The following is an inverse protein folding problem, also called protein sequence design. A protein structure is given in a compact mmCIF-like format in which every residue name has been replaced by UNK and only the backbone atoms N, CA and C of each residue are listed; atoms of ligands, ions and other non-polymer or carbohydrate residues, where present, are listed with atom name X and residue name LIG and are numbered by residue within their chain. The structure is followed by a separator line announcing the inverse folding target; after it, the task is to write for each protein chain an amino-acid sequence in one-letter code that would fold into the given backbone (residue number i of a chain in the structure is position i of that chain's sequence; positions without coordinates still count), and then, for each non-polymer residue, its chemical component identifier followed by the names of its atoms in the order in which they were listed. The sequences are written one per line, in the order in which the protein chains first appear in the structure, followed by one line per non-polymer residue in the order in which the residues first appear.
data_IF_699827677826
#
_entry.id   IF_699827677826
#
_cell.length_a   1.000
_cell.length_b   1.000
_cell.length_c   1.000
_cell.angle_alpha   90.00
_cell.angle_beta   90.00
_cell.angle_gamma   90.00
#
_symmetry.space_group_name_H-M   'P 1'
#
loop_
_entity.id
_entity.type
_entity.pdbx_description
1 polymer ?
#
# COMPACT_ATOMS: atom_id res chain seq x y z
N UNK A 1 -7.57 2.74 -21.10
CA UNK A 1 -6.03 2.88 -20.86
C UNK A 1 -6.03 2.22 -19.56
N UNK A 2 -5.16 1.43 -19.74
CA UNK A 2 -5.04 0.30 -18.41
C UNK A 2 -4.54 0.75 -17.00
N UNK A 3 -3.56 2.03 -17.40
CA UNK A 3 -3.09 2.53 -16.29
C UNK A 3 -4.48 3.35 -15.10
N UNK A 4 -5.75 3.59 -15.96
CA UNK A 4 -6.48 4.46 -15.61
C UNK A 4 -7.34 3.35 -15.17
N UNK A 5 -7.32 2.06 -14.89
CA UNK A 5 -8.39 1.28 -14.33
C UNK A 5 -9.22 1.33 -13.14
N UNK A 6 -8.15 1.56 -11.82
CA UNK A 6 -8.82 1.83 -10.57
C UNK A 6 -9.38 3.00 -10.68
N UNK A 7 -10.92 2.69 -10.95
CA UNK A 7 -11.83 4.23 -10.86
C UNK A 7 -13.14 3.51 -9.62
N UNK A 8 -13.58 2.48 -9.36
CA UNK A 8 -14.73 2.07 -8.53
C UNK A 8 -14.02 1.33 -7.67
N UNK A 9 -14.46 1.30 -6.55
CA UNK A 9 -14.42 0.18 -5.10
C UNK A 9 -14.84 -1.36 -5.30
N UNK A 10 -15.09 -1.49 -6.83
CA UNK A 10 -15.31 -3.17 -7.06
C UNK A 10 -13.92 -3.73 -7.30
N UNK A 11 -13.47 -2.91 -8.57
CA UNK A 11 -11.97 -2.99 -9.51
C UNK A 11 -11.08 -2.70 -7.96
N UNK A 12 -11.16 -1.91 -7.18
CA UNK A 12 -9.78 -1.64 -5.99
C UNK A 12 -9.73 -3.33 -5.16
N UNK A 13 -11.15 -3.74 -5.09
CA UNK A 13 -11.25 -5.01 -3.96
C UNK A 13 -10.86 -5.99 -4.84
N UNK A 14 -10.87 -6.37 -6.19
CA UNK A 14 -10.43 -7.55 -6.94
C UNK A 14 -9.29 -7.11 -6.84
N UNK A 15 -8.55 -6.33 -7.16
CA UNK A 15 -7.18 -6.02 -7.54
C UNK A 15 -6.13 -6.04 -5.90
N UNK A 16 -6.59 -5.86 -4.58
CA UNK A 16 -6.65 -6.05 -3.56
C UNK A 16 -6.20 -7.88 -3.29
N UNK A 17 -7.55 -8.68 -4.07
CA UNK A 17 -7.66 -9.90 -3.16
C UNK A 17 -6.07 -11.16 -4.28
N UNK A 18 -6.35 -10.49 -5.52
CA UNK A 18 -6.18 -10.83 -6.87
C UNK A 18 -3.86 -10.15 -6.42
N UNK A 19 -3.70 -9.27 -5.51
CA UNK A 19 -2.25 -9.45 -5.27
C UNK A 19 -2.14 -10.17 -4.30
N UNK A 20 -2.59 -10.07 -3.75
CA UNK A 20 -2.90 -11.07 -1.83
C UNK A 20 -2.31 -12.52 -2.76
N UNK A 21 -3.21 -12.99 -3.60
CA UNK A 21 -2.66 -14.29 -4.01
C UNK A 21 -1.41 -14.75 -4.75
N UNK A 22 -1.02 -13.44 -5.75
CA UNK A 22 -0.17 -13.16 -6.16
C UNK A 22 1.25 -13.25 -5.40
N UNK A 23 1.23 -12.52 -4.39
CA UNK A 23 2.31 -12.51 -3.14
C UNK A 23 2.56 -13.56 -2.68
N UNK A 24 1.54 -14.46 -2.17
CA UNK A 24 1.78 -16.05 -1.71
C UNK A 24 2.39 -16.92 -2.82
N UNK A 25 2.08 -16.76 -4.18
CA UNK A 25 2.55 -17.57 -5.29
C UNK A 25 3.96 -16.86 -5.17
N UNK A 26 4.46 -15.54 -5.37
CA UNK A 26 6.09 -15.43 -5.06
C UNK A 26 6.21 -15.87 -4.19
N UNK A 27 6.40 -15.76 -3.12
CA UNK A 27 6.90 -16.57 -2.12
C UNK A 27 6.99 -17.87 -2.05
N UNK A 28 6.07 -18.58 -2.74
CA UNK A 28 6.10 -20.05 -2.45
C UNK A 28 6.83 -20.70 -3.92
N UNK A 29 7.18 -20.08 -5.08
CA UNK A 29 7.65 -20.06 -6.00
C UNK A 29 9.39 -20.36 -5.96
N UNK A 30 9.77 -19.47 -4.60
CA UNK A 30 11.50 -19.41 -4.26
C UNK A 30 12.00 -20.77 -3.96
N UNK A 31 11.11 -21.98 -3.59
CA UNK A 31 12.55 -23.05 -2.65
C UNK A 31 11.42 -24.01 -2.87
N UNK A 32 9.87 -23.86 -3.51
CA UNK A 32 8.98 -24.73 -3.02
C UNK A 32 8.16 -24.61 -1.56
N UNK A 33 8.84 -23.51 -0.77
CA UNK A 33 8.38 -23.23 0.39
C UNK A 33 7.84 -22.13 0.73
N UNK A 34 6.85 -22.08 1.27
CA UNK A 34 6.22 -19.97 1.84
C UNK A 34 7.53 -19.65 2.01
N UNK A 35 8.31 -18.72 1.50
CA UNK A 35 9.41 -17.49 2.29
C UNK A 35 9.20 -16.49 2.44
N UNK A 36 9.00 -16.26 4.33
CA UNK A 36 8.63 -15.70 4.62
C UNK A 36 9.80 -14.13 4.80
N UNK A 37 9.44 -13.13 4.29
CA UNK A 37 10.67 -12.43 4.74
C UNK A 37 11.18 -11.98 6.12
N UNK A 38 12.28 -12.32 6.24
CA UNK A 38 12.17 -11.88 7.71
C UNK A 38 13.29 -10.60 8.09
N UNK A 39 12.94 -10.72 9.13
CA UNK A 39 12.50 -9.20 9.94
C UNK A 39 14.39 -8.38 9.49
N UNK A 40 15.24 -9.23 9.90
CA UNK A 40 16.55 -9.04 9.17
C UNK A 40 17.00 -8.45 7.74
N UNK A 41 16.16 -9.41 6.98
CA UNK A 41 16.20 -8.91 5.64
C UNK A 41 15.84 -7.95 5.23
N UNK A 42 14.75 -6.96 5.78
CA UNK A 42 14.17 -5.92 5.36
C UNK A 42 15.03 -4.82 5.14
N UNK A 43 15.00 -3.90 3.84
CA UNK A 43 16.03 -2.60 3.75
C UNK A 43 15.52 -1.38 4.59
N UNK A 44 14.73 -1.79 6.08
CA UNK A 44 14.59 -0.38 6.84
C UNK A 44 14.68 -1.37 8.28
N UNK A 45 14.93 -0.02 9.28
CA UNK A 45 14.77 -0.72 10.73
C UNK A 45 13.47 -0.75 11.25
N UNK A 46 12.97 -1.55 11.68
CA UNK A 46 11.58 -2.09 12.58
C UNK A 46 11.53 -1.17 13.26
N UNK A 47 12.77 -1.26 13.99
CA UNK A 47 12.96 -0.67 15.40
C UNK A 47 12.96 0.93 15.46
N UNK A 48 13.32 1.56 14.43
CA UNK A 48 13.03 3.25 14.41
C UNK A 48 11.69 3.64 14.67
N UNK A 49 11.74 4.69 15.18
CA UNK A 49 10.50 5.49 15.59
C UNK A 49 9.58 5.85 14.26
N UNK A 50 10.37 6.19 13.16
CA UNK A 50 9.50 5.88 11.68
C UNK A 50 10.18 5.48 10.37
N UNK A 51 9.79 4.79 9.98
CA UNK A 51 10.45 4.29 8.52
C UNK A 51 9.95 4.79 7.38
N UNK A 52 10.83 5.56 6.69
CA UNK A 52 10.42 6.34 5.56
C UNK A 52 10.87 5.61 4.20
N UNK A 53 9.50 5.44 3.38
CA UNK A 53 10.12 4.17 2.50
C UNK A 53 10.11 5.20 1.09
N UNK A 54 10.66 4.24 0.08
CA UNK A 54 11.33 4.69 -0.96
C UNK A 54 10.69 4.37 -1.83
N UNK A 55 10.74 4.43 -3.75
CA UNK A 55 10.06 3.43 -4.56
C UNK A 55 10.80 2.00 -4.51
N UNK A 56 12.21 1.88 -3.50
CA UNK A 56 12.75 0.89 -3.72
C UNK A 56 12.19 -0.20 -2.31
N UNK A 57 11.61 0.50 -1.87
CA UNK A 57 11.49 -0.53 -0.39
C UNK A 57 9.43 -0.04 -0.15
N UNK A 58 8.50 0.76 -0.60
CA UNK A 58 7.12 0.49 -0.99
C UNK A 58 7.24 -0.81 -0.81
N UNK A 59 6.85 -1.24 -2.19
CA UNK A 59 6.23 -2.56 -2.33
C UNK A 59 6.59 -3.81 -1.22
N UNK A 60 7.87 -3.58 -0.81
CA UNK A 60 8.51 -4.96 -0.09
C UNK A 60 7.39 -4.79 1.55
N UNK A 61 7.72 -3.17 1.91
CA UNK A 61 6.67 -3.14 2.95
C UNK A 61 5.54 -3.47 2.96
N UNK A 62 4.76 -2.74 1.26
CA UNK A 62 3.26 -3.35 1.46
C UNK A 62 2.69 -4.86 1.79
N UNK A 63 3.76 -5.81 0.87
CA UNK A 63 3.73 -6.84 0.79
C UNK A 63 3.99 -7.43 1.99
N UNK A 64 5.37 -6.74 3.09
CA UNK A 64 5.08 -7.58 4.42
C UNK A 64 4.30 -7.56 5.67
N UNK A 65 3.51 -6.09 5.31
CA UNK A 65 2.47 -5.52 5.76
C UNK A 65 1.05 -6.61 5.65
N UNK A 66 1.08 -7.10 5.00
CA UNK A 66 0.23 -8.36 4.28
C UNK A 66 0.48 -9.69 5.18
N UNK A 67 1.44 -9.43 5.17
CA UNK A 67 1.68 -11.19 5.83
C UNK A 67 1.84 -10.84 7.37
N UNK A 68 2.59 -9.71 7.89
CA UNK A 68 2.84 -9.63 8.79
C UNK A 68 2.96 -8.52 9.90
N UNK A 69 1.26 -8.23 9.52
CA UNK A 69 1.30 -6.68 9.98
C UNK A 69 1.23 -6.05 11.14
N UNK A 70 1.54 -7.13 11.98
CA UNK A 70 1.50 -7.14 13.78
C UNK A 70 2.77 -6.32 13.88
N UNK A 71 3.93 -6.57 12.71
CA UNK A 71 5.47 -6.16 12.53
C UNK A 71 5.32 -4.68 13.22
N UNK A 72 4.50 -3.71 12.19
CA UNK A 72 4.02 -2.50 12.04
C UNK A 72 2.70 -2.05 13.10
N UNK A 73 2.28 -2.65 13.74
CA UNK A 73 1.54 -2.04 14.65
C UNK A 73 1.73 -0.96 15.29
N UNK A 74 1.17 0.11 15.08
CA UNK A 74 1.84 1.56 16.08
C UNK A 74 3.04 1.85 15.59
N UNK A 75 3.87 1.48 14.47
CA UNK A 75 5.05 2.43 14.05
C UNK A 75 4.63 3.36 12.87
N UNK A 76 5.26 4.50 12.94
CA UNK A 76 5.02 5.47 11.98
C UNK A 76 5.76 5.40 10.49
N UNK A 77 4.99 5.48 9.58
CA UNK A 77 4.94 5.55 8.10
C UNK A 77 5.04 6.93 7.21
N UNK A 78 6.30 6.75 7.00
CA UNK A 78 6.45 7.67 5.67
C UNK A 78 6.95 7.31 4.17
N UNK A 79 5.51 8.28 3.22
CA UNK A 79 5.88 7.93 1.71
C UNK A 79 5.16 8.62 0.93
N UNK A 80 5.54 8.39 0.07
CA UNK A 80 4.88 9.30 -1.24
C UNK A 80 4.01 8.25 -1.98
N UNK A 81 2.67 8.54 -2.18
CA UNK A 81 1.83 8.02 -2.89
C UNK A 81 0.97 8.55 -3.74
N UNK A 82 -0.11 7.99 -4.80
CA UNK A 82 -1.00 8.64 -5.33
C UNK A 82 -2.13 8.61 -4.48
N UNK A 83 -3.19 9.21 -4.55
CA UNK A 83 -4.46 9.67 -3.86
C UNK A 83 -5.69 8.90 -5.07
N UNK A 84 -6.28 8.03 -3.96
CA UNK A 84 -7.84 7.31 -4.88
C UNK A 84 -8.59 7.35 -3.56
N UNK A 85 -9.64 7.71 -4.58
CA UNK A 85 -10.67 8.02 -3.12
C UNK A 85 -11.99 6.76 -3.43
N UNK A 86 -11.93 5.69 -3.39
CA UNK A 86 -12.86 5.01 -3.83
C UNK A 86 -14.33 5.62 -3.12
N UNK A 87 -15.61 5.35 -4.00
CA UNK A 87 -16.99 6.24 -3.70
C UNK A 87 -17.50 5.57 -2.34
N UNK A 88 -17.10 4.05 -2.22
CA UNK A 88 -18.40 3.47 -0.86
C UNK A 88 -17.06 3.70 0.18
N UNK A 89 -15.97 4.54 0.26
CA UNK A 89 -15.51 4.64 1.31
C UNK A 89 -16.24 5.31 2.25
N UNK A 90 -16.03 5.44 3.60
CA UNK A 90 -16.64 6.80 4.93
C UNK A 90 -15.92 7.68 4.29
N UNK A 91 -16.25 8.83 4.88
CA UNK A 91 -15.37 10.37 4.66
C UNK A 91 -14.51 10.19 5.52
N UNK A 92 -13.50 10.80 5.24
CA UNK A 92 -12.73 10.93 5.87
C UNK A 92 -11.80 9.79 5.45
N UNK A 93 -11.55 8.82 4.40
CA UNK A 93 -10.94 7.37 4.23
C UNK A 93 -10.45 7.72 2.71
N UNK A 94 -9.00 7.38 2.31
CA UNK A 94 -8.52 7.29 1.27
C UNK A 94 -7.98 5.91 0.84
N UNK A 95 -7.43 5.64 0.23
CA UNK A 95 -5.98 5.33 -0.29
C UNK A 95 -4.83 5.92 -1.16
N UNK A 96 -3.62 5.78 -0.16
CA UNK A 96 -2.34 6.25 -0.98
C UNK A 96 -1.86 5.40 -1.39
N UNK A 97 -0.88 4.89 -2.46
CA UNK A 97 -0.46 3.89 -3.11
C UNK A 97 0.07 4.43 -4.37
N UNK A 98 0.70 3.15 -4.85
CA UNK A 98 1.71 3.00 -6.08
C UNK A 98 0.78 2.00 -7.31
N UNK A 99 1.10 2.19 -8.29
CA UNK A 99 0.85 1.06 -9.43
C UNK A 99 1.71 0.40 -9.36
N UNK A 100 1.49 -1.34 -9.55
CA UNK A 100 2.53 -1.96 -9.61
C UNK A 100 2.25 -2.91 -10.56
N UNK A 101 3.61 -3.24 -11.25
CA UNK A 101 3.49 -4.36 -12.45
C UNK A 101 4.34 -5.54 -11.88
N UNK A 102 3.18 -6.69 -12.17
CA UNK A 102 3.98 -7.82 -11.39
C UNK A 102 4.25 -8.70 -12.50
N UNK A 103 3.62 -9.11 -13.86
CA UNK A 103 4.57 -9.25 -14.86
C UNK A 103 4.83 -8.62 -15.85
N UNK A 104 3.81 -7.97 -16.03
CA UNK A 104 4.05 -7.20 -17.78
C UNK A 104 2.83 -5.77 -17.61
N UNK A 105 3.24 -5.36 -18.39
CA UNK A 105 2.45 -3.73 -18.67
C UNK A 105 1.17 -3.87 -18.22
N UNK A 106 1.00 -5.12 -18.89
CA UNK A 106 -1.21 -5.22 -18.71
C UNK A 106 -1.36 -5.65 -17.60
N UNK A 107 -0.76 -5.79 -16.77
CA UNK A 107 -1.12 -6.77 -15.27
C UNK A 107 -1.05 -5.81 -14.14
N UNK A 108 -1.26 -4.24 -14.19
CA UNK A 108 -0.80 -3.28 -13.22
C UNK A 108 -1.90 -3.33 -12.47
N UNK A 109 -1.83 -3.39 -10.95
CA UNK A 109 -2.11 -2.90 -10.05
C UNK A 109 -1.59 -1.78 -8.75
N UNK A 110 -2.90 -1.31 -8.21
CA UNK A 110 -3.15 -0.51 -7.04
C UNK A 110 -2.51 -1.38 -6.00
N UNK A 111 -1.59 -0.96 -5.19
CA UNK A 111 -0.96 -0.88 -4.15
C UNK A 111 -1.39 0.12 -3.41
N UNK A 112 -1.95 -0.29 -1.79
CA UNK A 112 -2.28 0.68 -0.91
C UNK A 112 -3.23 0.46 -0.03
N UNK A 113 -2.93 0.74 1.03
CA UNK A 113 -4.40 0.04 2.49
C UNK A 113 -5.07 1.95 2.58
N UNK A 114 -5.91 1.32 3.37
CA UNK A 114 -6.98 2.08 3.61
C UNK A 114 -6.27 3.47 4.58
N UNK A 115 -6.44 4.80 4.31
CA UNK A 115 -5.93 5.67 5.05
C UNK A 115 -7.27 6.41 5.87
N UNK A 116 -6.84 7.05 7.39
CA UNK A 116 -8.10 7.80 7.48
C UNK A 116 -7.53 9.24 7.58
N UNK A 117 -7.69 10.17 6.96
CA UNK A 117 -7.03 11.59 7.21
C UNK A 117 -8.56 12.70 6.88
N UNK A 118 -8.60 13.32 8.36
CA UNK A 118 -9.94 14.36 8.10
C UNK A 118 -9.96 14.91 7.24
N UNK A 119 -9.09 15.93 6.42
CA UNK A 119 -8.29 16.91 5.69
C UNK A 119 -8.36 16.50 4.33
N UNK A 120 -8.56 14.76 3.94
CA UNK A 120 -8.27 14.52 2.93
C UNK A 120 -8.92 15.44 1.02
N UNK A 121 -9.95 16.21 1.81
CA UNK A 121 -10.74 16.53 0.34
C UNK A 121 -10.20 18.02 0.26
N UNK A 122 -8.76 18.32 0.67
CA UNK A 122 -7.93 19.09 0.25
C UNK A 122 -7.20 18.41 -0.97
N UNK A 123 -7.46 17.06 -1.07
CA UNK A 123 -6.75 16.57 -2.48
C UNK A 123 -7.49 15.90 -2.85
N UNK A 124 -6.92 15.54 -4.81
CA UNK A 124 -8.25 14.89 -6.12
C UNK A 124 -7.15 13.73 -6.12
N UNK A 125 -8.37 12.79 -6.47
CA UNK A 125 -7.66 11.48 -7.05
C UNK A 125 -6.38 11.79 -8.22
N UNK A 126 -5.60 11.04 -7.95
CA UNK A 126 -4.18 10.79 -9.05
C UNK A 126 -3.50 12.01 -8.16
N UNK A 127 -3.92 12.84 -7.61
CA UNK A 127 -2.67 13.52 -6.87
C UNK A 127 -1.59 12.86 -6.24
N UNK A 128 -0.23 13.43 -6.39
CA UNK A 128 0.94 12.76 -5.94
C UNK A 128 1.41 13.37 -3.80
N UNK A 129 0.83 12.76 -3.02
CA UNK A 129 0.99 12.86 -1.51
C UNK A 129 2.28 12.38 -0.50
N UNK A 130 2.86 13.15 0.14
CA UNK A 130 3.48 12.77 1.24
C UNK A 130 2.74 12.35 2.57
N UNK A 131 2.34 11.03 2.70
CA UNK A 131 1.66 10.54 3.79
C UNK A 131 2.41 10.45 4.88
N UNK A 132 2.79 10.92 6.03
CA UNK A 132 2.98 10.26 7.54
C UNK A 132 1.47 9.66 8.40
N UNK A 133 1.99 8.46 8.55
CA UNK A 133 0.77 7.73 9.31
C UNK A 133 1.53 6.96 10.24
N UNK A 134 0.52 6.52 11.06
CA UNK A 134 0.92 5.43 12.26
C UNK A 134 -0.12 4.10 11.71
N UNK A 135 0.51 3.05 11.65
CA UNK A 135 -0.32 1.82 11.25
C UNK A 135 -1.24 0.90 12.45
N UNK A 136 -2.27 0.92 12.36
CA UNK A 136 -2.96 -0.09 13.15
C UNK A 136 -3.41 -1.24 12.59
N UNK A 137 -4.02 -2.05 13.28
CA UNK A 137 -4.48 -3.70 12.59
C UNK A 137 -6.35 -3.49 13.10
N UNK A 138 -7.05 -3.71 11.88
CA UNK A 138 -8.26 -2.84 12.48
C UNK A 138 -9.25 -3.96 11.18
N UNK A 139 -10.66 -4.06 12.10
CA UNK A 139 -11.42 -4.74 10.58
C UNK A 139 -11.64 -4.12 10.18
N UNK A 140 -11.45 -4.17 8.68
CA UNK A 140 -12.06 -3.08 7.55
C UNK A 140 -13.00 -4.19 6.17
N UNK A 141 -14.26 -4.10 5.97
CA UNK A 141 -14.42 -3.91 5.43
C UNK A 141 -14.30 -4.58 3.96
N UNK A 142 -13.92 -4.01 3.75
CA UNK A 142 -13.32 -3.94 1.83
C UNK A 142 -12.68 -4.79 2.07
N UNK A 143 -11.47 -5.22 3.03
CA UNK A 143 -10.41 -6.00 3.14
C UNK A 143 -11.08 -7.30 3.61
N UNK A 144 -12.33 -7.79 3.59
CA UNK A 144 -13.24 -8.82 3.98
C UNK A 144 -12.51 -9.61 5.66
N UNK A 145 -11.66 -8.73 6.46
CA UNK A 145 -11.32 -9.07 7.38
C UNK A 145 -10.13 -8.37 8.58
N UNK A 146 -9.02 -8.12 9.18
CA UNK A 146 -8.32 -7.87 9.78
C UNK A 146 -7.12 -7.42 8.73
N UNK A 147 -6.46 -5.82 8.78
CA UNK A 147 -5.70 -5.80 8.03
C UNK A 147 -4.96 -3.94 8.11
N UNK A 148 -3.70 -3.68 8.02
CA UNK A 148 -3.59 -2.49 7.70
C UNK A 148 -4.94 -1.42 7.71
N UNK A 149 -4.68 -0.49 8.79
CA UNK A 149 -5.53 1.06 8.24
C UNK A 149 -4.49 1.96 8.65
N UNK A 150 -3.83 3.20 7.73
CA UNK A 150 -3.34 3.78 8.11
C UNK A 150 -3.97 4.92 8.35
N UNK A 151 -3.00 5.53 9.71
CA UNK A 151 -3.89 6.93 10.38
C UNK A 151 -3.12 8.03 10.02
N UNK A 152 -3.12 8.97 9.09
CA UNK A 152 -2.47 9.56 8.86
C UNK A 152 -2.44 11.06 10.07
N UNK A 153 -1.01 11.15 10.45
CA UNK A 153 -0.64 12.60 10.66
C UNK A 153 -0.42 13.43 9.89
N UNK A 154 -0.39 13.36 8.90
CA UNK A 154 0.11 14.97 8.04
C UNK A 154 0.04 13.93 6.98
N UNK A 155 -0.81 14.46 5.99
CA UNK A 155 -0.78 14.34 4.45
C UNK A 155 -0.03 15.84 3.65
N UNK A 156 0.89 16.00 2.80
CA UNK A 156 1.48 17.10 1.88
C UNK A 156 1.05 16.82 0.84
N UNK A 157 1.21 17.99 -0.42
CA UNK A 157 1.37 17.57 -1.83
C UNK A 157 2.91 17.08 -1.55
N UNK A 158 3.01 16.47 -2.90
CA UNK A 158 4.56 15.84 -3.35
C UNK A 158 4.33 15.63 -4.80
N UNK A 159 5.65 16.17 -5.34
CA UNK A 159 5.77 15.60 -6.83
C UNK A 159 6.16 14.13 -7.08
N UNK A 160 5.55 13.81 -8.73
CA UNK A 160 5.68 12.29 -8.95
C UNK A 160 6.58 11.97 -8.97
N UNK A 161 6.78 10.66 -8.09
CA UNK A 161 7.88 10.16 -7.96
C UNK A 161 9.31 9.96 -9.34
N UNK A 162 10.31 9.13 -9.52
CA UNK A 162 10.81 9.33 -10.42
C UNK A 162 10.67 7.73 -11.12
N UNK A 163 10.46 6.87 -9.96
CA UNK A 163 9.71 5.89 -10.45
C UNK A 163 8.55 5.38 -9.71
N UNK A 164 7.55 6.16 -10.58
CA UNK A 164 6.04 6.02 -9.70
C UNK A 164 5.55 4.60 -10.01
N UNK A 165 5.82 3.72 -10.97
CA UNK A 165 5.14 1.90 -10.62
C UNK A 165 6.54 0.82 -10.09
N UNK A 166 5.71 0.42 -9.53
CA UNK A 166 6.81 -0.77 -9.05
C UNK A 166 6.80 -1.50 -9.53
N UNK A 167 7.87 -2.46 -9.75
CA UNK A 167 8.09 -3.94 -10.15
C UNK A 167 9.09 -4.69 -9.19
N UNK A 168 7.78 -5.85 -9.43
CA UNK A 168 8.77 -7.07 -8.81
C UNK A 168 9.53 -7.80 -9.18
N UNK A 169 9.94 -7.91 -10.86
CA UNK A 169 11.14 -8.69 -11.36
C UNK A 169 12.72 -7.78 -11.29
#
# INVERSE_FOLDING_TARGET
NRCDGIEDLNTYKRNVKALNQTAEIIFEDQDGEIDEIMEEDLPYDLKADKIVLDDNTYGIWYLDSLDHVDRYVGKTIEFIGMVMKPEEFPKGYFVPGRMAMTCCAEDMTFLGFACVYDKIDLYQERDWVKVTAVVKKEYFADYEGEGPVLYAESVTKAKQPKEPVISFT
#
